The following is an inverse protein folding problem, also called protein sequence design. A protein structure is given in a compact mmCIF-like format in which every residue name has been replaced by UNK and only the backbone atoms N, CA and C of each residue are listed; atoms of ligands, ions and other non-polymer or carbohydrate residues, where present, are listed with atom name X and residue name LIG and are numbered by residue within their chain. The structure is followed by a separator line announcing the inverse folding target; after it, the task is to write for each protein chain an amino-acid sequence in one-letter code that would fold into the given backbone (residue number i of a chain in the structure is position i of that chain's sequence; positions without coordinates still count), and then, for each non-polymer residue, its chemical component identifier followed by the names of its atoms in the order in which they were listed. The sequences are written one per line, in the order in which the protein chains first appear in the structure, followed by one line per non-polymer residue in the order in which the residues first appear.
data_IF_840713001407
#
_entry.id   IF_840713001407
#
_cell.length_a   1.000
_cell.length_b   1.000
_cell.length_c   1.000
_cell.angle_alpha   90.00
_cell.angle_beta   90.00
_cell.angle_gamma   90.00
#
_symmetry.space_group_name_H-M   'P 1'
#
loop_
_entity.id
_entity.type
_entity.pdbx_description
1 polymer ?
#
# COMPACT_ATOMS: atom_id res chain seq x y z
N UNK A 1 26.91 -8.44 10.91
CA UNK A 1 25.65 -7.50 11.34
C UNK A 1 23.97 -8.12 11.84
N UNK A 2 23.74 -8.66 11.23
CA UNK A 2 22.75 -9.18 11.85
C UNK A 2 22.54 -10.19 13.01
N UNK A 3 24.06 -11.23 12.93
CA UNK A 3 23.89 -11.94 13.85
C UNK A 3 24.10 -11.53 15.48
N UNK A 4 24.86 -10.19 14.95
CA UNK A 4 25.65 -9.39 15.93
C UNK A 4 24.72 -8.61 16.95
N UNK A 5 23.33 -8.36 16.24
CA UNK A 5 22.62 -8.02 17.06
C UNK A 5 21.53 -8.88 17.35
N UNK A 6 22.26 -10.14 18.31
CA UNK A 6 20.43 -11.28 18.71
C UNK A 6 19.82 -10.33 19.95
N UNK A 7 20.51 -9.65 20.51
CA UNK A 7 19.68 -9.51 21.31
C UNK A 7 18.36 -8.27 21.01
N UNK A 8 18.14 -7.55 19.70
CA UNK A 8 17.16 -6.62 19.33
C UNK A 8 16.45 -7.52 18.35
N UNK A 9 16.63 -8.83 17.99
CA UNK A 9 15.56 -9.94 17.04
C UNK A 9 14.47 -9.69 17.37
N UNK A 10 13.74 -9.45 17.01
CA UNK A 10 12.02 -9.48 16.96
C UNK A 10 11.39 -10.44 16.06
N UNK A 11 10.71 -11.26 16.71
CA UNK A 11 9.91 -11.93 15.91
C UNK A 11 9.10 -11.54 15.15
N UNK A 12 8.57 -12.13 13.69
CA UNK A 12 7.92 -11.12 12.20
C UNK A 12 7.24 -12.24 11.42
N UNK A 13 6.52 -11.55 10.53
CA UNK A 13 6.10 -12.19 9.34
C UNK A 13 6.78 -11.50 8.35
N UNK A 14 6.83 -12.18 7.29
CA UNK A 14 6.71 -11.54 5.93
C UNK A 14 6.02 -12.53 4.90
N UNK A 15 5.28 -11.31 4.73
CA UNK A 15 3.65 -12.36 3.84
C UNK A 15 2.78 -13.61 4.38
N UNK A 16 2.60 -13.53 6.10
CA UNK A 16 2.59 -14.40 6.69
C UNK A 16 3.37 -15.67 7.06
N UNK A 17 4.66 -15.51 6.42
CA UNK A 17 5.93 -16.61 6.73
C UNK A 17 6.78 -15.99 8.06
N UNK A 18 6.96 -16.93 8.90
CA UNK A 18 7.99 -16.76 9.86
C UNK A 18 8.85 -15.86 9.75
N UNK A 19 9.30 -15.39 10.36
CA UNK A 19 10.89 -14.21 10.17
C UNK A 19 11.58 -13.61 11.29
N UNK A 20 12.30 -13.45 11.36
CA UNK A 20 12.79 -12.42 12.36
C UNK A 20 13.59 -11.29 11.97
N UNK A 21 13.41 -9.66 12.47
CA UNK A 21 13.67 -8.49 11.92
C UNK A 21 14.26 -7.71 12.91
N UNK A 22 15.34 -7.15 12.99
CA UNK A 22 15.61 -5.57 13.62
C UNK A 22 15.03 -4.72 13.37
N UNK A 23 14.28 -3.99 14.19
CA UNK A 23 13.54 -2.82 13.88
C UNK A 23 14.10 -1.47 14.75
N UNK A 24 13.98 -0.47 13.66
CA UNK A 24 14.58 0.47 14.33
C UNK A 24 13.63 1.69 13.31
N UNK A 25 13.39 2.83 14.45
CA UNK A 25 12.92 3.95 13.67
C UNK A 25 14.02 4.74 12.68
N UNK A 26 13.57 5.41 11.65
CA UNK A 26 14.67 6.35 11.10
C UNK A 26 14.97 7.71 11.86
N UNK A 27 15.95 8.12 12.29
CA UNK A 27 16.37 8.94 13.51
C UNK A 27 16.92 10.25 12.28
N UNK A 28 16.45 10.32 11.31
CA UNK A 28 16.93 11.42 10.01
C UNK A 28 15.69 12.08 10.08
N UNK A 29 14.63 11.66 10.03
CA UNK A 29 13.67 12.74 9.51
C UNK A 29 13.12 13.78 10.45
N UNK A 30 12.56 14.74 9.46
CA UNK A 30 12.16 16.15 9.84
C UNK A 30 10.92 16.36 9.63
N UNK A 31 9.88 15.22 9.19
CA UNK A 31 8.56 15.43 8.95
C UNK A 31 7.70 14.47 9.85
N UNK A 32 6.39 14.55 10.07
CA UNK A 32 5.77 14.19 11.36
C UNK A 32 5.67 12.26 10.08
N UNK A 33 5.60 12.10 8.81
CA UNK A 33 5.92 10.95 8.02
C UNK A 33 7.14 10.31 8.85
N UNK A 34 8.22 10.63 8.67
CA UNK A 34 9.45 10.25 8.47
C UNK A 34 9.72 9.88 9.48
N UNK A 35 9.29 10.83 10.76
CA UNK A 35 9.30 10.23 12.24
C UNK A 35 8.60 9.26 12.87
N UNK A 36 7.64 9.18 11.99
CA UNK A 36 6.17 7.82 13.06
C UNK A 36 6.20 7.07 12.27
N UNK A 37 6.21 6.88 10.46
CA UNK A 37 5.63 6.10 9.95
C UNK A 37 7.33 5.53 9.17
N UNK A 38 8.35 6.30 9.23
CA UNK A 38 9.27 5.40 8.55
C UNK A 38 10.58 4.43 9.26
N UNK A 39 10.40 3.44 9.03
CA UNK A 39 11.45 2.04 9.52
C UNK A 39 12.45 1.83 9.28
N UNK A 40 13.85 1.38 9.64
CA UNK A 40 14.39 0.63 9.20
C UNK A 40 14.60 -0.86 9.49
N UNK A 41 14.33 -1.85 8.82
CA UNK A 41 14.39 -3.07 9.02
C UNK A 41 15.72 -3.64 8.36
N UNK A 42 16.30 -4.62 9.71
CA UNK A 42 17.30 -5.57 8.45
C UNK A 42 16.99 -7.21 9.45
N UNK A 43 17.28 -7.77 8.11
CA UNK A 43 16.82 -9.03 8.32
C UNK A 43 18.01 -9.73 7.70
N UNK A 44 18.03 -11.44 7.61
CA UNK A 44 19.52 -12.19 7.65
C UNK A 44 19.65 -12.19 6.25
N UNK A 45 20.47 -12.68 5.29
CA UNK A 45 20.15 -12.86 4.01
C UNK A 45 19.77 -14.12 3.29
N UNK A 46 19.26 -14.80 4.37
CA UNK A 46 18.59 -15.83 3.93
C UNK A 46 16.83 -15.92 4.47
N UNK A 47 16.58 -14.70 4.65
CA UNK A 47 15.31 -13.87 4.85
C UNK A 47 14.69 -13.80 3.38
N UNK A 48 13.41 -14.21 3.25
CA UNK A 48 12.63 -14.28 2.03
C UNK A 48 12.20 -12.83 1.51
N UNK A 49 12.46 -11.89 2.44
CA UNK A 49 12.07 -10.29 2.15
C UNK A 49 12.52 -10.09 0.73
N UNK A 50 11.62 -9.54 0.41
CA UNK A 50 11.25 -8.65 -0.83
C UNK A 50 10.67 -6.91 -0.91
N UNK A 51 10.90 -6.10 -1.54
CA UNK A 51 10.36 -5.05 -1.88
C UNK A 51 8.97 -5.35 -2.24
N UNK A 52 7.85 -4.16 -1.93
CA UNK A 52 6.75 -4.35 -1.73
C UNK A 52 6.27 -5.27 -1.14
N UNK A 53 6.73 -6.27 0.05
CA UNK A 53 6.63 -7.40 0.60
C UNK A 53 5.74 -6.62 2.04
N UNK A 54 4.66 -7.14 2.75
CA UNK A 54 3.99 -6.76 4.19
C UNK A 54 4.99 -7.48 5.11
N UNK A 55 5.83 -6.78 5.91
CA UNK A 55 6.08 -7.41 6.93
C UNK A 55 5.57 -7.05 8.24
N UNK A 56 4.94 -8.19 9.09
CA UNK A 56 4.09 -7.83 10.75
C UNK A 56 4.92 -8.82 11.38
N UNK A 57 4.61 -7.15 12.93
CA UNK A 57 4.76 -7.62 14.16
C UNK A 57 3.85 -6.99 15.03
N UNK A 58 4.40 -6.31 15.40
CA UNK A 58 3.00 -5.41 16.76
C UNK A 58 2.29 -4.75 15.45
N UNK A 59 3.16 -4.77 14.64
CA UNK A 59 2.58 -3.27 13.71
C UNK A 59 2.65 -3.97 12.61
N UNK A 60 2.01 -3.03 11.11
CA UNK A 60 2.27 -3.71 9.90
C UNK A 60 3.02 -2.95 8.66
N UNK A 61 3.99 -3.22 8.44
CA UNK A 61 4.99 -2.31 7.31
C UNK A 61 4.75 -3.45 5.96
N UNK A 62 4.92 -2.18 5.51
CA UNK A 62 5.36 -2.04 4.11
C UNK A 62 6.83 -1.97 3.33
N UNK A 63 7.32 -3.10 3.00
CA UNK A 63 8.76 -2.66 2.05
C UNK A 63 9.28 -2.26 0.96
N UNK A 64 9.79 -0.84 1.37
CA UNK A 64 9.65 0.33 0.52
C UNK A 64 10.85 0.48 -0.48
N UNK A 65 12.07 0.42 0.39
CA UNK A 65 13.56 -0.59 -0.23
C UNK A 65 14.53 -1.75 -0.02
N UNK A 66 14.76 -1.58 -0.77
CA UNK A 66 15.89 -3.23 -0.12
C UNK A 66 17.16 -2.99 -0.69
N UNK A 67 18.38 -3.14 0.41
CA UNK A 67 19.74 -3.39 -0.35
C UNK A 67 20.53 -4.53 0.59
N UNK A 68 21.27 -5.20 0.23
CA UNK A 68 22.17 -5.93 0.76
C UNK A 68 23.23 -5.18 1.54
N UNK A 69 23.72 -5.11 3.01
CA UNK A 69 24.90 -5.36 3.28
C UNK A 69 25.77 -5.92 2.53
N UNK A 70 27.25 -5.38 3.15
CA UNK A 70 28.34 -6.23 2.70
C UNK A 70 28.40 -7.62 3.53
N UNK A 71 27.82 -7.83 4.25
CA UNK A 71 27.50 -9.41 4.66
C UNK A 71 26.46 -9.90 4.45
N UNK A 72 26.12 -9.31 3.14
CA UNK A 72 24.71 -10.10 2.45
C UNK A 72 23.37 -10.12 3.19
N UNK A 73 23.55 -8.94 4.36
CA UNK A 73 22.06 -9.07 5.10
C UNK A 73 21.25 -7.91 4.37
N UNK A 74 19.84 -8.30 4.70
CA UNK A 74 18.91 -7.25 3.75
C UNK A 74 18.61 -6.45 4.84
N UNK A 75 19.48 -4.88 4.29
CA UNK A 75 18.64 -3.84 4.94
C UNK A 75 17.76 -3.18 4.03
N UNK A 76 15.97 -3.13 4.96
CA UNK A 76 14.80 -2.52 4.02
C UNK A 76 14.85 -0.76 4.85
N UNK A 77 14.40 -0.41 4.09
CA UNK A 77 13.31 0.83 4.15
C UNK A 77 12.19 0.37 4.15
N UNK A 78 11.15 0.71 5.47
CA UNK A 78 9.79 0.51 5.86
C UNK A 78 8.66 1.29 6.18
N UNK A 79 7.86 1.23 5.59
CA UNK A 79 6.02 2.31 6.25
C UNK A 79 5.57 1.51 6.84
N UNK A 80 5.40 2.13 7.65
CA UNK A 80 4.25 1.99 8.91
C UNK A 80 3.04 1.97 8.16
N UNK A 81 2.17 0.70 8.27
CA UNK A 81 0.54 1.06 7.40
C UNK A 81 -0.36 1.87 8.56
N UNK A 82 -1.19 2.64 8.35
CA UNK A 82 -2.08 3.07 9.38
C UNK A 82 -3.61 3.01 8.50
N UNK A 83 -3.99 2.70 8.04
CA UNK A 83 -5.39 2.30 7.14
C UNK A 83 -5.42 1.08 7.13
N UNK A 84 -7.05 0.37 6.90
CA UNK A 84 -7.14 -1.02 6.31
C UNK A 84 -8.30 -0.51 5.96
N UNK A 85 -8.44 -0.88 4.59
CA UNK A 85 -9.69 -0.38 3.38
C UNK A 85 -9.99 -1.85 2.97
N UNK A 86 -11.27 -1.63 2.48
CA UNK A 86 -12.04 -2.24 1.36
C UNK A 86 -11.91 -2.09 -0.60
N UNK A 87 -11.61 -2.51 -1.49
CA UNK A 87 -11.92 -2.47 -2.82
C UNK A 87 -13.03 -2.51 -3.04
N UNK A 88 -13.79 -2.11 -3.57
CA UNK A 88 -15.45 -2.21 -4.46
C UNK A 88 -14.95 -2.12 -6.11
N UNK A 89 -15.46 -3.35 -7.29
CA UNK A 89 -15.99 -2.79 -8.22
C UNK A 89 -17.60 -2.68 -8.65
N UNK A 90 -17.67 -1.69 -9.81
CA UNK A 90 -19.07 -1.81 -10.13
C UNK A 90 -19.37 -2.86 -11.03
N UNK A 91 -20.08 -3.71 -10.74
CA UNK A 91 -20.61 -4.83 -11.90
C UNK A 91 -21.77 -4.54 -12.13
N UNK A 92 -22.08 -4.92 -13.43
CA UNK A 92 -23.68 -4.39 -13.82
C UNK A 92 -23.75 -6.31 -14.73
N UNK A 93 -24.61 -7.04 -14.36
CA UNK A 93 -25.20 -8.20 -15.61
C UNK A 93 -26.00 -6.98 -16.42
N UNK A 94 -25.40 -8.20 -17.66
CA UNK A 94 -26.12 -8.19 -19.13
C UNK A 94 -27.22 -9.35 -19.25
N UNK A 95 -28.01 -8.94 -20.13
CA UNK A 95 -28.54 -10.45 -20.91
C UNK A 95 -27.93 -10.65 -22.18
N UNK A 96 -28.35 -11.67 -23.12
CA UNK A 96 -28.18 -12.34 -23.87
C UNK A 96 -28.10 -11.38 -25.56
N UNK A 97 -28.71 -10.24 -25.01
CA UNK A 97 -29.21 -8.98 -26.11
C UNK A 97 -28.03 -7.88 -25.29
N UNK A 98 -26.87 -8.03 -24.46
CA UNK A 98 -26.56 -6.71 -24.14
C UNK A 98 -27.44 -5.65 -22.96
N UNK A 99 -28.62 -6.02 -23.04
CA UNK A 99 -29.36 -4.92 -22.02
C UNK A 99 -29.05 -5.63 -20.32
N UNK A 100 -28.82 -4.31 -19.83
CA UNK A 100 -28.92 -4.50 -18.51
C UNK A 100 -29.46 -4.96 -17.58
N UNK A 101 -29.24 -6.23 -16.76
CA UNK A 101 -30.03 -6.63 -15.89
C UNK A 101 -30.51 -6.72 -14.25
N UNK A 102 -30.61 -6.34 -13.46
CA UNK A 102 -30.54 -6.19 -11.94
C UNK A 102 -30.08 -4.77 -11.80
N UNK A 103 -30.15 -4.14 -10.60
CA UNK A 103 -29.74 -3.17 -10.17
C UNK A 103 -28.23 -2.67 -10.55
N UNK A 104 -27.72 -2.13 -10.37
CA UNK A 104 -26.05 -2.14 -10.31
C UNK A 104 -25.88 -1.88 -9.09
N UNK A 105 -24.22 -2.65 -8.99
CA UNK A 105 -24.18 -2.54 -7.16
C UNK A 105 -22.27 -2.45 -7.13
N UNK A 106 -22.03 -2.41 -6.36
CA UNK A 106 -20.39 -1.92 -6.24
C UNK A 106 -20.12 -3.12 -5.23
N UNK A 107 -19.75 -4.20 -5.68
CA UNK A 107 -19.44 -5.43 -5.01
C UNK A 107 -17.54 -5.53 -4.49
N UNK A 108 -17.61 -6.48 -3.66
CA UNK A 108 -16.05 -6.25 -2.81
C UNK A 108 -15.66 -7.35 -3.26
N UNK A 109 -14.43 -6.94 -3.99
CA UNK A 109 -13.17 -7.54 -4.44
C UNK A 109 -11.74 -7.84 -3.51
N UNK A 110 -11.62 -6.97 -2.94
CA UNK A 110 -10.57 -7.13 -1.90
C UNK A 110 -11.09 -6.49 -0.64
N UNK A 111 -10.97 -7.15 0.46
CA UNK A 111 -11.66 -6.66 1.81
C UNK A 111 -10.42 -7.18 2.73
N UNK A 112 -10.31 -5.90 3.94
CA UNK A 112 -9.28 -5.96 5.11
C UNK A 112 -7.77 -5.70 4.62
N UNK A 113 -7.70 -4.59 3.26
CA UNK A 113 -6.26 -4.43 2.80
C UNK A 113 -5.83 -3.63 3.50
N UNK A 114 -4.62 -3.74 4.35
CA UNK A 114 -3.85 -3.24 4.86
C UNK A 114 -2.88 -2.14 3.72
N UNK A 115 -2.94 -0.99 4.31
CA UNK A 115 -2.22 0.30 3.57
C UNK A 115 -1.38 1.59 4.11
N UNK A 116 -0.79 2.05 3.63
CA UNK A 116 -0.21 3.55 4.39
C UNK A 116 -1.55 4.56 3.43
N UNK A 117 -1.82 5.15 4.21
CA UNK A 117 -2.98 6.32 3.49
C UNK A 117 -2.16 7.80 3.84
N UNK A 118 -2.05 8.47 3.09
CA UNK A 118 -2.09 9.37 3.70
C UNK A 118 -2.92 10.97 2.75
N UNK A 119 -3.12 12.02 3.44
CA UNK A 119 -4.03 13.23 3.20
C UNK A 119 -3.23 13.53 2.21
N UNK A 120 -3.93 14.79 1.19
CA UNK A 120 -3.02 15.28 0.08
C UNK A 120 -3.44 17.16 0.94
N UNK A 121 -2.51 17.24 1.98
CA UNK A 121 -2.27 18.89 1.85
C UNK A 121 -2.03 19.06 0.90
N UNK A 122 -2.15 20.84 1.57
CA UNK A 122 -1.42 22.00 0.21
C UNK A 122 0.22 21.86 -0.43
N UNK A 123 0.65 21.31 1.44
CA UNK A 123 2.23 21.54 1.56
C UNK A 123 2.77 20.27 0.70
N UNK A 124 1.85 18.83 0.68
CA UNK A 124 2.38 18.09 -0.26
C UNK A 124 2.04 17.80 -1.71
N UNK A 125 1.05 18.91 -2.26
CA UNK A 125 0.95 19.16 -3.51
C UNK A 125 1.87 19.83 -4.10
N UNK A 126 2.48 20.90 -3.24
CA UNK A 126 3.36 21.52 -4.18
C UNK A 126 5.20 20.61 -4.05
N UNK A 127 5.39 19.19 -3.28
CA UNK A 127 6.25 18.59 -2.94
C UNK A 127 6.10 17.67 -4.04
N UNK A 128 5.29 17.25 -4.57
CA UNK A 128 4.63 15.82 -5.50
C UNK A 128 3.83 16.83 -6.69
N UNK A 129 4.24 17.25 -7.55
CA UNK A 129 3.45 17.65 -8.94
C UNK A 129 2.79 16.80 -9.44
N UNK A 130 3.21 16.07 -9.18
CA UNK A 130 2.38 14.30 -10.22
C UNK A 130 0.85 14.16 -9.55
N UNK A 131 0.51 14.76 -8.66
CA UNK A 131 -1.01 14.67 -7.66
C UNK A 131 -1.67 15.53 -8.84
N UNK A 132 -3.00 14.44 -9.12
CA UNK A 132 -4.06 15.17 -9.40
C UNK A 132 -4.61 16.53 -8.93
N UNK A 133 -5.50 17.31 -9.29
CA UNK A 133 -5.70 18.17 -8.55
C UNK A 133 -7.24 17.86 -7.10
N UNK A 134 -7.82 16.82 -8.36
CA UNK A 134 -9.28 16.46 -7.36
C UNK A 134 -8.11 14.84 -6.03
N UNK A 135 -7.45 14.54 -6.14
CA UNK A 135 -6.66 14.00 -5.53
C UNK A 135 -6.83 14.24 -3.65
N UNK A 136 -7.52 13.65 -2.84
CA UNK A 136 -7.85 13.93 -1.53
C UNK A 136 -7.37 12.69 -0.51
N UNK A 137 -6.72 11.56 -1.10
CA UNK A 137 -5.74 10.40 -0.45
C UNK A 137 -4.70 9.75 -1.62
N UNK A 138 -3.59 9.44 -0.70
CA UNK A 138 -2.72 9.11 -1.76
C UNK A 138 -2.31 7.66 -0.91
N UNK A 139 -2.81 6.29 -1.39
CA UNK A 139 -2.90 4.79 -0.85
C UNK A 139 -1.22 4.22 -1.43
N UNK A 140 -0.48 3.43 -0.17
CA UNK A 140 0.45 2.45 -0.86
C UNK A 140 -0.28 1.23 -0.61
N UNK A 141 0.07 0.18 -1.12
CA UNK A 141 -0.45 -1.13 -1.23
C UNK A 141 0.16 -1.91 -1.77
N UNK A 142 -0.12 -3.32 -1.57
CA UNK A 142 0.99 -4.65 -2.42
C UNK A 142 0.21 -4.58 -3.88
N UNK A 143 1.35 -4.82 -4.83
CA UNK A 143 0.80 -5.51 -5.87
C UNK A 143 0.06 -6.03 -6.22
N UNK A 144 -0.57 -7.46 -5.41
CA UNK A 144 -1.27 -8.57 -5.34
C UNK A 144 -2.83 -8.00 -5.11
N UNK A 145 -2.95 -6.68 -4.70
CA UNK A 145 -4.12 -6.29 -4.24
C UNK A 145 -4.53 -5.75 -5.81
N UNK A 146 -6.11 -6.42 -6.20
CA UNK A 146 -6.56 -6.39 -7.44
C UNK A 146 -7.38 -4.86 -7.30
N UNK A 147 -6.38 -3.81 -7.50
CA UNK A 147 -6.99 -2.48 -7.87
C UNK A 147 -6.66 -2.03 -9.11
N UNK A 148 -7.73 -1.84 -9.88
CA UNK A 148 -7.72 -1.57 -11.38
C UNK A 148 -7.66 -0.21 -11.70
N UNK A 149 -6.60 -0.33 -12.98
CA UNK A 149 -6.86 1.72 -13.26
C UNK A 149 -7.99 1.81 -14.33
N UNK A 150 -8.46 3.05 -13.72
CA UNK A 150 -9.44 4.09 -14.36
C UNK A 150 -9.71 3.57 -15.81
N UNK A 151 -8.48 3.49 -16.75
CA UNK A 151 -8.31 3.30 -17.90
C UNK A 151 -8.60 1.93 -18.45
N UNK A 152 -8.47 0.93 -17.41
CA UNK A 152 -9.15 -0.49 -18.10
C UNK A 152 -9.98 -0.82 -18.46
N UNK A 153 -9.79 -1.22 -19.91
CA UNK A 153 -11.53 -1.40 -20.77
C UNK A 153 -11.95 -2.31 -20.36
N UNK A 154 -11.90 -3.27 -19.40
CA UNK A 154 -12.82 -4.45 -18.75
C UNK A 154 -13.83 -3.72 -17.33
N UNK A 155 -13.45 -2.01 -17.00
CA UNK A 155 -14.31 -1.46 -16.19
C UNK A 155 -15.28 -0.90 -16.73
N UNK A 156 -16.61 -0.99 -16.40
CA UNK A 156 -17.43 0.22 -16.62
C UNK A 156 -17.43 1.37 -16.31
N UNK A 157 -16.83 1.15 -15.10
CA UNK A 157 -16.11 2.19 -13.75
C UNK A 157 -15.52 2.15 -13.19
N UNK A 158 -14.83 2.99 -12.88
CA UNK A 158 -13.39 3.12 -11.89
C UNK A 158 -13.84 2.49 -10.67
N UNK A 159 -12.60 1.49 -10.01
CA UNK A 159 -12.85 0.91 -8.49
C UNK A 159 -12.81 2.06 -7.86
N UNK A 160 -13.49 1.40 -6.26
CA UNK A 160 -14.05 2.44 -5.04
C UNK A 160 -13.27 1.72 -4.08
N UNK A 161 -12.70 2.72 -3.22
CA UNK A 161 -12.14 2.03 -2.00
C UNK A 161 -13.28 2.54 -1.07
N UNK A 162 -13.43 1.90 -0.55
CA UNK A 162 -13.92 2.40 1.35
C UNK A 162 -13.35 2.51 2.51
N UNK A 163 -13.05 3.37 3.04
CA UNK A 163 -12.12 3.88 4.43
C UNK A 163 -12.82 4.77 5.29
N UNK A 164 -12.48 4.27 6.26
CA UNK A 164 -13.32 5.03 7.38
C UNK A 164 -15.02 5.67 7.42
N UNK A 165 -15.62 4.75 6.56
CA UNK A 165 -17.21 4.80 6.27
C UNK A 165 -17.24 5.75 5.60
N UNK A 166 -16.43 6.13 4.61
CA UNK A 166 -16.68 6.79 3.35
C UNK A 166 -16.42 6.24 2.08
N UNK A 167 -16.73 6.65 1.06
CA UNK A 167 -16.55 5.51 0.02
C UNK A 167 -15.60 7.25 -1.24
N UNK A 168 -14.47 6.56 -1.73
CA UNK A 168 -13.60 7.65 -2.25
C UNK A 168 -13.14 6.63 -3.79
N UNK A 169 -13.31 7.11 -4.71
CA UNK A 169 -13.04 7.12 -5.97
C UNK A 169 -11.38 6.55 -6.94
N UNK A 170 -10.97 5.47 -7.53
CA UNK A 170 -9.54 5.61 -7.60
C UNK A 170 -9.90 6.51 -8.79
N UNK A 171 -8.28 7.07 -9.13
CA UNK A 171 -8.43 8.50 -9.78
C UNK A 171 -7.07 7.50 -11.00
N UNK A 172 -5.98 7.32 -10.24
CA UNK A 172 -4.69 6.40 -10.54
C UNK A 172 -4.30 5.80 -10.17
N UNK A 173 -4.01 4.81 -10.69
CA UNK A 173 -3.41 3.01 -10.21
C UNK A 173 -1.56 3.24 -10.44
N UNK A 174 -0.64 3.80 -10.05
CA UNK A 174 0.88 3.59 -10.41
C UNK A 174 1.60 2.36 -9.94
N UNK A 175 2.24 1.68 -10.90
CA UNK A 175 3.08 0.56 -10.55
C UNK A 175 4.68 0.86 -10.39
N UNK A 176 4.74 1.98 -10.87
CA UNK A 176 6.29 2.26 -11.17
C UNK A 176 6.60 3.37 -10.03
N UNK A 177 6.03 3.99 -9.31
CA UNK A 177 6.61 4.89 -8.46
C UNK A 177 7.92 4.28 -7.32
N UNK A 178 7.02 3.23 -6.66
CA UNK A 178 7.38 2.13 -5.65
C UNK A 178 7.57 0.81 -6.85
N UNK A 179 8.79 -0.16 -6.52
CA UNK A 179 8.47 -1.23 -7.11
C UNK A 179 8.12 -2.33 -6.07
N UNK A 180 6.93 -2.99 -6.86
CA UNK A 180 6.03 -4.42 -6.10
C UNK A 180 4.79 -3.12 -5.21
N UNK A 181 4.56 -2.38 -5.29
CA UNK A 181 3.55 -1.56 -4.60
C UNK A 181 3.22 -0.52 -5.55
N UNK A 182 1.41 -0.64 -4.63
CA UNK A 182 0.75 0.21 -6.36
C UNK A 182 0.79 1.47 -5.34
N UNK A 183 0.62 2.58 -6.00
CA UNK A 183 0.64 4.11 -5.44
C UNK A 183 -0.90 4.54 -6.16
N UNK A 184 -1.74 4.78 -5.39
CA UNK A 184 -2.88 4.90 -5.72
C UNK A 184 -3.46 6.31 -5.32
N UNK A 185 -4.03 7.03 -6.86
CA UNK A 185 -4.84 8.21 -5.73
C UNK A 185 -6.16 8.04 -5.77
N UNK A 186 -6.59 8.81 -4.84
CA UNK A 186 -8.11 8.98 -4.94
C UNK A 186 -9.12 9.96 -4.57
N UNK A 187 -10.29 10.23 -5.52
CA UNK A 187 -10.84 11.49 -5.23
C UNK A 187 -12.35 10.94 -4.23
N UNK A 188 -12.74 12.54 -3.91
CA UNK A 188 -14.53 11.73 -3.14
C UNK A 188 -15.13 11.05 -4.72
N UNK A 189 -15.90 10.21 -3.87
CA UNK A 189 -16.65 9.74 -4.74
C UNK A 189 -18.54 10.54 -4.27
N UNK A 190 -18.88 11.05 -5.55
CA UNK A 190 -20.02 11.73 -5.50
C UNK A 190 -21.00 10.62 -6.01
N UNK A 191 -21.09 10.02 -6.64
CA UNK A 191 -21.94 8.49 -7.24
C UNK A 191 -23.07 8.55 -6.12
#
# INVERSE_FOLDING_TARGET
MFKDFAHRHSPCTVNGEPDIVILSRDTKATTIIGKEYMYNGLFSSKSPVKQGDIVQNDDHFLVQTLRPTTEKDKYCSLIKTNAMVEVQRYQQAYDVNDNPVGNVEFTSVAADVVCFTQYVTAQLRQQEPGLLPSTVFTLQLQTTVDVRDPQDSSLSAPDRIVMGGKTYQVDVVDRIKYPNLLHVQLSEDRR
#
